data_IF_625917033566
#
_entry.id   IF_625917033566
#
_cell.length_a   1.000
_cell.length_b   1.000
_cell.length_c   1.000
_cell.angle_alpha   90.00
_cell.angle_beta   90.00
_cell.angle_gamma   90.00
#
_symmetry.space_group_name_H-M   'P 1'
#
loop_
_entity.id
_entity.type
_entity.pdbx_description
1 polymer ?
#
# COMPACT_ATOMS: atom_id res chain seq x y z
N UNK A 1 23.35 11.35 -6.08
CA UNK A 1 22.62 12.25 -6.42
C UNK A 1 21.20 10.95 -6.68
N UNK A 2 21.50 9.83 -7.42
CA UNK A 2 20.32 8.83 -7.15
C UNK A 2 19.06 8.44 -5.52
N UNK A 3 20.10 8.34 -4.52
CA UNK A 3 19.04 8.35 -3.37
C UNK A 3 18.16 9.35 -3.11
N UNK A 4 18.32 10.21 -3.32
CA UNK A 4 17.53 11.41 -3.01
C UNK A 4 16.24 11.60 -3.93
N UNK A 5 16.56 11.28 -5.00
CA UNK A 5 15.57 10.87 -6.38
C UNK A 5 14.05 10.00 -5.78
N UNK A 6 15.36 8.54 -5.22
CA UNK A 6 14.58 7.22 -4.75
C UNK A 6 13.46 7.58 -3.51
N UNK A 7 14.16 8.43 -2.65
CA UNK A 7 13.39 8.80 -1.52
C UNK A 7 12.00 9.94 -1.84
N UNK A 8 12.59 10.54 -2.82
CA UNK A 8 11.00 11.53 -3.17
C UNK A 8 9.94 10.77 -3.68
N UNK A 9 10.39 9.86 -4.68
CA UNK A 9 9.64 8.64 -5.35
C UNK A 9 8.96 8.02 -3.94
N UNK A 10 9.64 7.60 -3.31
CA UNK A 10 8.74 6.70 -2.87
C UNK A 10 7.61 7.40 -1.84
N UNK A 11 7.69 8.41 -0.93
CA UNK A 11 7.46 9.55 -0.16
C UNK A 11 6.03 9.69 -1.14
N UNK A 12 6.18 10.51 -2.21
CA UNK A 12 5.19 10.46 -3.44
C UNK A 12 3.98 8.95 -3.18
N UNK A 13 4.67 7.78 -3.59
CA UNK A 13 4.08 6.40 -3.38
C UNK A 13 2.87 6.31 -2.43
N UNK A 14 4.13 6.31 -1.82
CA UNK A 14 3.42 5.98 -0.24
C UNK A 14 1.78 7.20 -0.09
N UNK A 15 2.20 8.36 -0.48
CA UNK A 15 1.11 9.91 0.24
C UNK A 15 0.00 9.47 -0.89
N UNK A 16 0.20 8.84 -2.00
CA UNK A 16 -0.71 8.48 -3.24
C UNK A 16 -1.38 7.38 -2.63
N UNK A 17 -0.78 6.31 -1.66
CA UNK A 17 -1.87 5.32 -1.45
C UNK A 17 -2.28 5.64 -0.04
N UNK A 18 -2.29 6.31 0.49
CA UNK A 18 -2.76 6.89 1.50
C UNK A 18 -4.33 7.91 1.36
N UNK A 19 -3.57 8.59 0.33
CA UNK A 19 -5.09 9.41 -0.02
C UNK A 19 -5.86 8.78 -0.89
N UNK A 20 -5.76 7.55 -1.39
CA UNK A 20 -6.28 6.59 -2.06
C UNK A 20 -7.35 5.16 -0.74
N UNK A 21 -6.81 4.87 -0.09
CA UNK A 21 -6.80 4.09 0.99
C UNK A 21 -7.20 4.74 2.24
N UNK A 22 -6.40 5.29 3.26
CA UNK A 22 -6.29 6.05 4.22
C UNK A 22 -7.46 6.77 4.91
N UNK A 23 -8.96 5.98 4.59
CA UNK A 23 -10.18 6.89 4.60
C UNK A 23 -10.38 7.75 6.08
N UNK A 24 -9.53 7.09 6.90
CA UNK A 24 -9.79 7.88 8.56
C UNK A 24 -8.72 8.84 8.74
N UNK A 25 -7.78 8.94 8.12
CA UNK A 25 -6.56 9.94 8.19
C UNK A 25 -5.76 9.40 9.45
N UNK A 26 -5.57 8.51 10.03
CA UNK A 26 -4.75 8.07 10.73
C UNK A 26 -2.75 7.65 10.38
N UNK A 27 -2.89 8.36 9.18
CA UNK A 27 -1.60 7.83 8.77
C UNK A 27 -0.97 6.35 8.33
N UNK A 28 -2.06 5.28 8.61
CA UNK A 28 -1.89 3.68 8.41
C UNK A 28 -3.36 3.12 7.64
N UNK A 29 -3.02 1.80 6.94
CA UNK A 29 -4.72 1.47 6.11
C UNK A 29 -4.62 0.17 6.71
N UNK A 30 -5.82 0.15 7.70
CA UNK A 30 -6.67 -0.98 8.15
C UNK A 30 -7.46 -1.78 6.77
N UNK A 31 -7.62 -3.18 7.12
CA UNK A 31 -7.73 -3.90 6.42
C UNK A 31 -9.11 -3.13 6.05
N UNK A 32 -9.65 -2.88 7.14
CA UNK A 32 -11.28 -2.68 6.30
C UNK A 32 -11.75 -1.50 5.27
N UNK A 33 -10.54 -0.27 5.85
CA UNK A 33 -10.14 0.86 4.84
C UNK A 33 -9.76 0.25 3.41
N UNK A 34 -8.84 -0.72 3.24
CA UNK A 34 -8.43 -1.11 2.05
C UNK A 34 -9.87 -2.34 1.51
N UNK A 35 -10.24 -3.11 2.21
CA UNK A 35 -11.63 -3.04 1.69
C UNK A 35 -12.89 -2.63 1.29
N UNK A 36 -13.03 -1.87 1.69
CA UNK A 36 -13.58 -0.74 1.49
C UNK A 36 -13.65 0.01 0.39
N UNK A 37 -12.81 0.29 -0.46
CA UNK A 37 -12.05 0.77 -1.54
C UNK A 37 -12.09 -0.28 -2.51
N UNK A 38 -11.94 -1.59 -2.38
CA UNK A 38 -11.78 -2.82 -3.13
C UNK A 38 -13.39 -3.51 -3.58
N UNK A 39 -14.49 -2.36 -2.87
CA UNK A 39 -16.11 -2.39 -2.67
C UNK A 39 -16.32 -1.60 -3.35
N UNK A 40 -15.87 -0.41 -3.50
CA UNK A 40 -16.38 0.54 -4.47
C UNK A 40 -16.07 0.17 -6.08
N UNK A 41 -14.48 -0.48 -6.42
CA UNK A 41 -14.22 -0.94 -7.12
C UNK A 41 -14.84 -1.65 -8.19
N UNK A 42 -15.19 -1.65 -8.96
CA UNK A 42 -16.25 -2.07 -9.98
C UNK A 42 -15.92 -3.52 -10.70
N UNK A 43 -14.21 -3.70 -10.83
CA UNK A 43 -13.58 -4.44 -11.50
C UNK A 43 -13.75 -6.09 -10.12
N UNK A 44 -13.58 -5.27 -8.32
CA UNK A 44 -13.26 -6.27 -7.96
C UNK A 44 -14.32 -7.06 -7.34
N UNK A 45 -15.28 -6.01 -6.77
CA UNK A 45 -17.10 -6.09 -6.00
C UNK A 45 -16.69 -6.89 -4.41
N UNK A 46 -17.54 -6.82 -4.21
CA UNK A 46 -17.90 -6.73 -2.50
C UNK A 46 -17.50 -8.45 -1.99
N UNK A 47 -17.56 -9.22 -2.81
CA UNK A 47 -16.89 -10.76 -2.50
C UNK A 47 -15.27 -10.58 -2.52
N UNK A 48 -14.58 -10.09 -3.23
CA UNK A 48 -13.31 -10.13 -3.52
C UNK A 48 -11.87 -9.20 -2.85
N UNK A 49 -13.15 -8.52 -1.52
CA UNK A 49 -12.20 -7.25 -0.74
C UNK A 49 -11.51 -8.27 0.36
N UNK A 50 -11.40 -9.24 1.07
CA UNK A 50 -10.88 -9.92 1.78
C UNK A 50 -9.42 -10.76 0.81
N UNK A 51 -9.79 -11.40 -0.17
CA UNK A 51 -8.96 -12.03 -1.05
C UNK A 51 -7.52 -11.19 -1.97
N UNK A 52 -8.38 -10.15 -2.23
CA UNK A 52 -7.20 -8.89 -2.49
C UNK A 52 -6.51 -8.41 -1.61
N UNK A 53 -7.04 -7.64 -0.30
CA UNK A 53 -6.61 -7.13 1.11
C UNK A 53 -5.19 -8.07 1.31
N UNK A 54 -5.55 -9.62 1.63
CA UNK A 54 -5.04 -10.40 2.23
C UNK A 54 -3.81 -10.36 0.65
N UNK A 55 -3.78 -10.87 -0.54
CA UNK A 55 -2.78 -10.83 -1.19
C UNK A 55 -1.44 -9.48 -0.73
N UNK A 56 -2.25 -8.18 -0.76
CA UNK A 56 -1.67 -7.08 -0.83
C UNK A 56 -1.02 -7.09 0.49
N UNK A 57 -1.34 -7.37 1.81
CA UNK A 57 -0.57 -7.45 3.11
C UNK A 57 0.08 -8.48 3.33
N UNK A 58 0.19 -9.91 2.59
CA UNK A 58 1.09 -11.22 2.10
C UNK A 58 2.16 -10.73 1.72
N UNK A 59 2.22 -9.47 0.35
CA UNK A 59 2.82 -8.95 -0.14
C UNK A 59 4.24 -7.59 0.40
N UNK A 60 3.38 -7.16 1.23
CA UNK A 60 4.25 -6.26 2.26
C UNK A 60 4.49 -6.71 3.55
N UNK A 61 4.51 -8.05 3.60
CA UNK A 61 4.33 -8.62 4.62
C UNK A 61 4.40 -8.15 6.31
N UNK A 62 2.70 -7.47 5.92
CA UNK A 62 2.03 -7.08 7.14
C UNK A 62 2.10 -8.25 7.70
N UNK A 63 2.69 -7.98 9.42
CA UNK A 63 2.03 -8.93 9.97
C UNK A 63 0.41 -9.33 10.90
N UNK A 64 0.24 -9.90 11.52
CA UNK A 64 -1.11 -9.90 12.31
C UNK A 64 -1.65 -8.52 12.84
N UNK A 65 -0.91 -7.39 12.91
CA UNK A 65 -1.45 -6.30 12.92
C UNK A 65 -2.80 -5.65 11.79
N UNK A 66 -2.98 -6.47 10.85
CA UNK A 66 -4.08 -5.91 9.80
C UNK A 66 -4.12 -4.60 9.60
N UNK A 67 -3.16 -3.85 9.43
CA UNK A 67 -2.83 -2.03 9.33
C UNK A 67 -1.65 -2.21 9.00
N UNK A 68 -1.18 -1.67 7.25
CA UNK A 68 -0.23 -1.13 6.85
C UNK A 68 0.39 -0.01 6.89
N UNK A 69 1.65 0.22 7.57
CA UNK A 69 2.13 1.61 8.05
C UNK A 69 3.19 2.42 6.79
N UNK A 70 3.25 3.30 6.93
CA UNK A 70 3.84 3.89 6.59
C UNK A 70 5.71 3.25 6.22
N UNK A 71 5.98 3.02 7.15
CA UNK A 71 7.34 2.32 7.02
C UNK A 71 7.39 1.23 6.41
N UNK A 72 6.45 0.16 6.18
CA UNK A 72 5.80 -0.58 5.57
C UNK A 72 5.98 -0.69 4.54
N UNK A 73 5.10 0.24 3.97
CA UNK A 73 4.74 0.82 2.40
C UNK A 73 6.07 1.54 1.83
N UNK A 74 7.06 2.17 3.05
CA UNK A 74 8.71 2.49 2.47
C UNK A 74 9.54 1.64 2.26
N UNK A 75 9.40 -0.01 3.55
CA UNK A 75 9.85 -1.04 2.99
C UNK A 75 9.55 -1.45 1.16
N UNK A 76 8.43 -1.40 0.92
CA UNK A 76 7.56 -2.12 -0.10
C UNK A 76 8.64 -1.43 -1.32
N UNK A 77 7.95 -0.46 -1.26
CA UNK A 77 8.31 0.75 -2.15
C UNK A 77 10.23 0.07 -2.88
N UNK A 78 10.66 0.57 -1.49
CA UNK A 78 11.95 0.51 -1.52
C UNK A 78 12.33 -0.99 -2.20
N UNK A 79 11.79 -1.59 -2.35
CA UNK A 79 12.24 -3.50 -2.80
C UNK A 79 11.70 -3.30 -3.47
N UNK A 80 10.70 -2.50 -4.34
CA UNK A 80 10.53 -2.70 -5.58
C UNK A 80 10.89 -2.09 -6.72
N UNK A 81 11.39 -0.74 -6.33
CA UNK A 81 12.35 -0.03 -7.28
C UNK A 81 14.10 -0.49 -7.13
N UNK A 82 14.12 -1.31 -6.18
CA UNK A 82 15.93 -2.21 -6.12
C UNK A 82 15.47 -3.22 -6.81
N UNK A 83 14.46 -3.80 -7.17
CA UNK A 83 14.15 -5.19 -7.74
C UNK A 83 13.74 -4.92 -9.28
N UNK A 84 13.19 -3.37 -9.44
CA UNK A 84 13.03 -3.09 -10.97
C UNK A 84 13.43 -1.46 -11.25
N UNK A 85 14.89 -1.29 -11.48
CA UNK A 85 15.35 -0.09 -11.34
C UNK A 85 15.27 0.32 -13.08
N UNK A 86 13.92 -0.07 -13.95
CA UNK A 86 14.21 0.54 -15.12
C UNK A 86 12.27 1.08 -15.62
N UNK A 87 11.93 2.31 -14.65
CA UNK A 87 10.83 2.75 -15.61
C UNK A 87 11.38 4.52 -15.61
#
# INVERSE_FOLDING_TARGET
MAAKKTEAIIVRSIQKALDDYDGNKDGKISWDEMCSVYRKDPDVGEYRCDGMTNSVFGSLGVGKDKCVTKDELRTYFKKILAENPSQ
#
